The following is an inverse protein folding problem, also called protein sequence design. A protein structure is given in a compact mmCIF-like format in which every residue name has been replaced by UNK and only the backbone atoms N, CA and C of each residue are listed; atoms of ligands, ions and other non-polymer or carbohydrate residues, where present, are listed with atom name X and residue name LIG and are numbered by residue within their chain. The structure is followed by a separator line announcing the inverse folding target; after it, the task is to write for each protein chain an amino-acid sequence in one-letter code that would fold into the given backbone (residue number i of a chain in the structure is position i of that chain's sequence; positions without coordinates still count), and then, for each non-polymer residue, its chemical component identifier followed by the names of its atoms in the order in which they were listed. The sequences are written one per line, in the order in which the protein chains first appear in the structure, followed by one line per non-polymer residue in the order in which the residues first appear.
data_IF_350535277416
#
_entry.id   IF_350535277416
#
_cell.length_a   1.000
_cell.length_b   1.000
_cell.length_c   1.000
_cell.angle_alpha   90.00
_cell.angle_beta   90.00
_cell.angle_gamma   90.00
#
_symmetry.space_group_name_H-M   'P 1'
#
loop_
_entity.id
_entity.type
_entity.pdbx_description
1 polymer ?
#
# COMPACT_ATOMS: atom_id res chain seq x y z
N UNK A 1 7.39 0.50 18.67
CA UNK A 1 7.01 0.71 17.65
C UNK A 1 6.37 -0.21 16.95
N UNK A 2 6.55 -1.58 17.11
CA UNK A 2 6.10 -3.00 16.35
C UNK A 2 4.48 -2.96 16.80
N UNK A 3 4.78 -3.35 18.29
CA UNK A 3 2.86 -3.31 18.89
C UNK A 3 2.28 -2.58 18.29
N UNK A 4 2.61 -1.08 18.35
CA UNK A 4 1.81 0.36 17.85
C UNK A 4 1.14 0.27 16.36
N UNK A 5 1.89 -0.16 15.72
CA UNK A 5 1.74 -0.45 14.67
C UNK A 5 0.55 -1.58 13.72
N UNK A 6 1.24 -3.01 14.59
CA UNK A 6 0.60 -4.31 14.56
C UNK A 6 -1.07 -3.87 15.21
N UNK A 7 -1.34 -3.03 16.27
CA UNK A 7 -2.52 -2.93 16.78
C UNK A 7 -3.47 -1.54 15.99
N UNK A 8 -2.59 -0.84 15.03
CA UNK A 8 -3.03 0.18 13.95
C UNK A 8 -3.98 -0.71 13.29
N UNK A 9 -3.08 -1.74 12.15
CA UNK A 9 -3.48 -2.12 11.45
C UNK A 9 -4.56 -3.24 12.11
N UNK A 10 -4.28 -3.85 12.69
CA UNK A 10 -5.47 -4.94 13.54
C UNK A 10 -6.92 -4.28 12.96
N UNK A 11 -7.06 -2.51 13.36
CA UNK A 11 -8.39 -2.08 13.68
C UNK A 11 -8.87 -1.89 12.35
N UNK A 12 -8.08 -1.98 11.02
CA UNK A 12 -8.45 -1.72 9.63
C UNK A 12 -10.04 -2.25 9.09
N UNK A 13 -10.03 -3.62 9.62
CA UNK A 13 -11.43 -4.20 9.66
C UNK A 13 -12.63 -4.18 10.58
N UNK A 14 -12.17 -3.14 11.33
CA UNK A 14 -12.92 -2.64 12.22
C UNK A 14 -13.94 -1.55 12.19
N UNK A 15 -15.35 -1.79 11.76
CA UNK A 15 -16.24 -0.53 11.37
C UNK A 15 -16.98 -0.31 13.23
N UNK A 16 -16.86 1.47 13.41
CA UNK A 16 -16.09 2.26 12.57
C UNK A 16 -14.81 2.45 12.49
N UNK A 17 -13.92 2.91 11.99
CA UNK A 17 -12.44 3.12 12.11
C UNK A 17 -12.38 4.69 12.66
N UNK A 18 -11.38 4.38 13.79
CA UNK A 18 -11.10 5.74 14.32
C UNK A 18 -10.40 6.70 13.26
N UNK A 19 -10.81 7.74 13.43
CA UNK A 19 -9.99 9.25 12.37
C UNK A 19 -8.96 9.35 12.83
N UNK A 20 -7.63 8.59 13.93
CA UNK A 20 -6.46 8.87 14.07
C UNK A 20 -5.64 7.74 13.41
N UNK A 21 -6.07 6.70 13.13
CA UNK A 21 -5.52 5.13 12.74
C UNK A 21 -4.85 5.53 11.45
N UNK A 22 -5.40 6.44 10.23
CA UNK A 22 -4.20 6.53 9.07
C UNK A 22 -2.96 7.66 9.23
N UNK A 23 -3.82 8.70 10.04
CA UNK A 23 -2.27 9.57 10.09
C UNK A 23 -1.35 8.75 10.88
N UNK A 24 -1.45 7.89 12.26
CA UNK A 24 -0.72 7.12 12.97
C UNK A 24 0.48 6.02 12.17
N UNK A 25 -0.45 5.33 11.14
CA UNK A 25 -0.05 4.31 10.40
C UNK A 25 0.95 5.29 9.13
N UNK A 26 0.91 6.33 8.75
CA UNK A 26 1.28 7.05 7.10
C UNK A 26 2.78 7.50 8.36
N UNK A 27 2.28 8.21 9.48
CA UNK A 27 3.40 8.93 10.49
C UNK A 27 4.59 7.36 10.73
N UNK A 28 4.63 6.76 11.14
CA UNK A 28 5.12 4.89 11.27
C UNK A 28 6.03 4.58 10.05
N UNK A 29 5.29 5.09 8.79
CA UNK A 29 5.89 4.65 7.85
C UNK A 29 6.67 5.67 7.30
N UNK A 30 6.52 7.03 7.22
CA UNK A 30 7.49 8.17 6.61
C UNK A 30 8.97 8.05 7.68
N UNK A 31 8.73 7.72 8.84
CA UNK A 31 9.54 7.80 9.92
C UNK A 31 11.15 6.76 9.75
N UNK A 32 10.60 5.35 8.82
CA UNK A 32 11.43 4.80 8.15
C UNK A 32 12.63 4.85 7.32
N UNK A 33 13.85 5.08 7.83
CA UNK A 33 15.27 5.29 7.04
C UNK A 33 15.75 3.98 6.37
N UNK A 34 16.81 4.28 5.51
CA UNK A 34 17.74 3.18 4.59
C UNK A 34 18.09 2.14 5.74
N UNK A 35 19.20 2.59 7.03
CA UNK A 35 19.33 2.28 7.76
C UNK A 35 18.43 1.30 8.57
N UNK A 36 17.05 1.70 9.00
CA UNK A 36 15.88 1.15 10.12
C UNK A 36 14.86 0.28 8.91
N UNK A 37 15.08 0.30 7.90
CA UNK A 37 13.83 -0.11 6.99
C UNK A 37 13.86 -1.37 6.76
N UNK A 38 15.11 -2.57 6.41
CA UNK A 38 14.81 -3.77 6.88
C UNK A 38 14.35 -4.72 8.31
N UNK A 39 15.22 -3.82 9.32
CA UNK A 39 14.52 -3.92 10.47
C UNK A 39 13.32 -4.20 10.53
N UNK A 40 12.53 -2.78 10.62
CA UNK A 40 11.02 -2.67 10.58
C UNK A 40 10.57 -3.55 10.13
N UNK A 41 10.38 -3.76 8.46
CA UNK A 41 9.75 -5.03 7.77
C UNK A 41 10.18 -6.00 8.22
N UNK A 42 11.34 -6.97 9.09
CA UNK A 42 11.42 -8.40 9.92
C UNK A 42 10.70 -8.19 10.97
N UNK A 43 10.76 -7.30 11.30
CA UNK A 43 9.62 -7.13 12.96
C UNK A 43 8.20 -7.33 12.69
N UNK A 44 7.60 -6.57 11.84
CA UNK A 44 6.11 -6.29 11.44
C UNK A 44 5.90 -6.85 9.88
N UNK A 45 6.12 -7.70 9.44
CA UNK A 45 6.19 -8.23 8.22
C UNK A 45 4.45 -8.64 8.25
N UNK A 46 3.99 -9.60 9.16
CA UNK A 46 2.54 -9.64 8.83
C UNK A 46 1.68 -8.32 8.95
N UNK A 47 1.77 -7.82 9.44
CA UNK A 47 1.24 -6.54 9.88
C UNK A 47 1.12 -5.70 8.89
N UNK A 48 2.43 -5.21 7.94
CA UNK A 48 2.59 -4.58 6.75
C UNK A 48 1.85 -5.99 5.51
N UNK A 49 1.93 -6.98 5.31
CA UNK A 49 1.23 -7.83 4.69
C UNK A 49 -0.39 -7.46 4.85
N UNK A 50 -0.86 -7.22 5.61
CA UNK A 50 -2.39 -7.02 6.14
C UNK A 50 -2.46 -5.66 5.41
N UNK A 51 -1.84 -4.91 6.24
CA UNK A 51 -1.81 -3.36 5.55
C UNK A 51 -1.92 -3.38 3.96
N UNK A 52 -1.38 -4.31 3.13
CA UNK A 52 -0.72 -4.22 1.65
C UNK A 52 -2.20 -4.78 1.04
N UNK A 53 -2.02 -5.89 1.71
CA UNK A 53 -4.07 -6.34 1.43
C UNK A 53 -5.25 -5.80 1.12
N UNK A 54 -5.42 -5.09 2.45
CA UNK A 54 -6.17 -4.06 2.54
C UNK A 54 -5.97 -2.70 1.25
N UNK A 55 -5.04 -2.32 1.21
CA UNK A 55 -5.01 -1.53 0.10
C UNK A 55 -5.06 -1.51 -0.97
N UNK A 56 -4.63 -3.25 -1.58
CA UNK A 56 -5.31 -3.72 -2.52
C UNK A 56 -6.86 -3.96 -3.09
N UNK A 57 -7.60 -3.93 -2.14
CA UNK A 57 -8.57 -4.78 -1.46
C UNK A 57 -9.45 -2.97 -1.57
N UNK A 58 -9.17 -2.26 -1.65
CA UNK A 58 -9.19 -0.99 -1.31
C UNK A 58 -9.28 -0.36 -2.96
N UNK A 59 -8.11 -0.22 -3.80
CA UNK A 59 -8.21 -0.05 -4.85
C UNK A 59 -8.99 -0.40 -5.86
N UNK A 60 -8.96 -2.12 -5.40
CA UNK A 60 -10.10 -3.09 -6.44
C UNK A 60 -12.03 -2.78 -6.06
N UNK A 61 -12.35 -2.55 -5.06
CA UNK A 61 -13.61 -2.09 -4.99
C UNK A 61 -14.20 -1.09 -6.04
N UNK A 62 -14.89 -1.18 -6.60
CA UNK A 62 -15.96 -0.74 -7.50
C UNK A 62 -16.28 0.75 -6.77
N UNK A 63 -16.28 0.85 -5.78
CA UNK A 63 -16.93 2.41 -5.23
C UNK A 63 -16.08 3.39 -5.07
N UNK A 64 -15.92 4.16 -5.89
CA UNK A 64 -15.11 5.18 -6.37
C UNK A 64 -15.02 6.33 -5.15
N UNK A 65 -16.33 6.12 -4.30
CA UNK A 65 -16.54 6.90 -3.02
C UNK A 65 -15.23 6.05 -2.20
N UNK A 66 -14.83 5.50 -1.91
CA UNK A 66 -13.76 5.07 -1.00
C UNK A 66 -12.70 5.50 -0.87
N UNK A 67 -12.42 5.43 -2.40
CA UNK A 67 -10.80 6.18 -2.71
C UNK A 67 -11.17 7.94 -3.05
N UNK A 68 -12.24 8.39 -3.24
CA UNK A 68 -12.15 9.77 -3.17
C UNK A 68 -12.18 10.42 -1.99
N UNK A 69 -12.41 9.84 -0.63
CA UNK A 69 -12.26 10.83 0.49
C UNK A 69 -10.38 10.94 0.85
N UNK A 70 -10.57 11.93 0.98
CA UNK A 70 -8.64 12.53 1.10
C UNK A 70 -7.86 11.62 2.41
N UNK A 71 -8.41 11.07 3.39
CA UNK A 71 -8.00 10.41 4.20
C UNK A 71 -7.43 8.99 4.17
N UNK A 72 -8.26 8.16 3.00
CA UNK A 72 -8.31 7.37 2.05
C UNK A 72 -6.57 7.36 0.84
N UNK A 73 -7.02 8.65 0.10
CA UNK A 73 -5.73 9.19 -0.83
C UNK A 73 -5.03 9.11 -0.23
N UNK A 74 -4.46 9.53 0.97
CA UNK A 74 -3.35 9.87 1.75
C UNK A 74 -2.27 8.53 2.31
N UNK A 75 -3.17 7.13 2.85
CA UNK A 75 -2.69 6.36 3.25
C UNK A 75 -2.03 5.28 2.15
N UNK A 76 -3.28 5.75 0.81
CA UNK A 76 -2.77 4.64 -0.08
C UNK A 76 -1.79 5.18 -0.87
N UNK A 77 -1.34 6.72 -1.17
CA UNK A 77 -0.27 7.36 -1.24
C UNK A 77 1.21 7.33 -0.98
N UNK A 78 1.13 7.61 0.74
CA UNK A 78 2.17 7.26 1.34
C UNK A 78 2.67 5.53 1.59
N UNK A 79 1.17 4.35 1.65
CA UNK A 79 1.87 3.08 1.26
C UNK A 79 2.85 3.29 -0.07
N UNK A 80 1.77 3.66 -1.14
CA UNK A 80 2.78 3.28 -2.12
C UNK A 80 4.37 3.99 -2.70
N UNK A 81 4.40 5.04 -1.87
CA UNK A 81 5.47 5.83 -1.85
C UNK A 81 6.57 4.92 -1.30
N UNK A 82 5.96 4.42 0.31
CA UNK A 82 7.05 3.42 1.07
C UNK A 82 7.07 2.02 0.49
N UNK A 83 5.94 1.56 -0.58
CA UNK A 83 6.67 -0.02 -1.44
C UNK A 83 8.23 0.74 -2.40
N UNK A 84 7.89 1.79 -3.14
CA UNK A 84 9.07 2.21 -3.76
C UNK A 84 10.44 2.83 -2.75
N UNK A 85 10.21 2.37 -2.00
CA UNK A 85 11.68 2.51 -0.80
C UNK A 85 11.96 1.15 -0.78
N UNK A 86 11.12 -0.09 -0.52
CA UNK A 86 11.17 -1.31 -0.19
C UNK A 86 11.97 -1.83 -1.47
N UNK A 87 11.70 -0.96 -2.55
CA UNK A 87 12.22 -2.19 -3.80
C UNK A 87 13.52 -1.44 -3.54
N UNK A 88 13.40 -0.34 -4.07
CA UNK A 88 15.08 0.67 -4.36
C UNK A 88 16.00 0.73 -3.21
N UNK A 89 15.59 0.76 -2.22
CA UNK A 89 16.49 1.79 -0.69
C UNK A 89 17.05 0.54 -0.33
N UNK A 90 16.95 -0.71 -0.10
CA UNK A 90 17.41 -1.94 0.88
C UNK A 90 17.55 -2.82 0.29
N UNK A 91 19.40 -3.35 0.28
CA UNK A 91 19.54 -4.54 -0.49
C UNK A 91 19.23 -5.53 0.42
N UNK A 92 19.12 -5.78 1.77
CA UNK A 92 19.09 -6.16 2.72
C UNK A 92 18.03 -7.25 2.77
N UNK A 93 16.51 -6.36 1.99
CA UNK A 93 15.88 -7.19 2.17
C UNK A 93 15.73 -8.21 1.02
N UNK A 94 15.50 -9.50 1.19
CA UNK A 94 15.25 -9.97 0.22
C UNK A 94 14.24 -10.20 -0.48
N UNK A 95 14.45 -11.13 -2.08
CA UNK A 95 13.80 -10.67 -2.97
C UNK A 95 12.13 -11.29 -2.83
N UNK A 96 12.30 -12.35 -2.68
CA UNK A 96 11.18 -13.45 -1.90
C UNK A 96 10.10 -12.36 -0.93
N UNK A 97 11.02 -11.36 0.24
CA UNK A 97 9.90 -10.67 1.15
C UNK A 97 9.12 -9.45 0.25
N UNK A 98 10.23 -9.13 -0.74
CA UNK A 98 9.36 -8.00 -1.66
C UNK A 98 8.56 -8.50 -2.24
N UNK A 99 8.22 -9.37 -3.16
CA UNK A 99 7.55 -10.24 -3.87
C UNK A 99 6.87 -10.36 -2.88
N UNK A 100 6.14 -11.38 -1.62
CA UNK A 100 5.31 -11.43 -0.63
C UNK A 100 4.44 -10.51 -0.12
N UNK A 101 5.10 -9.05 0.29
CA UNK A 101 4.54 -8.10 0.52
C UNK A 101 4.07 -7.23 -0.71
N UNK A 102 4.40 -7.00 -1.55
CA UNK A 102 3.80 -6.24 -2.61
C UNK A 102 3.18 -6.64 -4.29
N UNK A 103 3.48 -7.84 -3.91
CA UNK A 103 2.33 -8.63 -5.25
C UNK A 103 1.26 -8.49 -4.64
N UNK A 104 0.00 -8.22 -5.08
CA UNK A 104 -1.39 -9.11 -4.58
C UNK A 104 -1.64 -10.10 -4.73
N UNK A 105 -2.35 -10.79 -4.04
CA UNK A 105 -2.64 -12.21 -3.27
C UNK A 105 -3.24 -12.34 -4.66
N UNK A 106 -4.25 -12.03 -5.68
CA UNK A 106 -4.77 -12.67 -6.93
C UNK A 106 -4.73 -11.47 -7.74
N UNK A 107 -4.84 -12.02 -9.08
CA UNK A 107 -5.22 -11.25 -10.11
C UNK A 107 -6.78 -10.48 -10.26
N UNK A 108 -7.66 -10.85 -9.46
CA UNK A 108 -9.03 -10.84 -9.46
C UNK A 108 -9.01 -9.32 -8.66
N UNK A 109 -7.88 -8.89 -7.72
CA UNK A 109 -7.58 -7.48 -7.07
C UNK A 109 -7.20 -6.50 -8.51
N UNK A 110 -6.16 -7.19 -9.37
CA UNK A 110 -6.13 -6.41 -10.51
C UNK A 110 -6.98 -5.72 -11.75
N UNK A 111 -7.58 -6.45 -12.24
CA UNK A 111 -8.45 -6.71 -13.30
C UNK A 111 -9.96 -4.94 -12.80
N UNK A 112 -10.63 -5.35 -11.30
CA UNK A 112 -11.18 -4.15 -11.21
C UNK A 112 -10.78 -2.50 -11.31
N UNK A 113 -9.10 -2.97 -11.16
CA UNK A 113 -8.89 -1.23 -11.39
C UNK A 113 -8.82 -0.82 -11.83
N UNK A 114 -8.25 -2.01 -13.31
CA UNK A 114 -8.35 -1.55 -14.97
C UNK A 114 -9.49 -1.24 -15.18
N UNK A 115 -10.56 -1.65 -14.91
CA UNK A 115 -12.06 -1.83 -15.47
C UNK A 115 -12.93 -0.05 -14.68
N UNK A 116 -12.01 0.24 -13.54
CA UNK A 116 -12.16 1.70 -13.02
C UNK A 116 -11.31 2.48 -13.55
N UNK A 117 -10.22 2.66 -14.32
CA UNK A 117 -9.40 3.46 -15.18
C UNK A 117 -10.25 3.73 -16.56
N UNK A 118 -10.74 2.18 -17.16
CA UNK A 118 -11.49 2.60 -18.54
C UNK A 118 -12.61 3.65 -18.22
N UNK A 119 -13.37 2.84 -16.96
CA UNK A 119 -14.59 3.65 -17.13
C UNK A 119 -14.69 5.36 -16.64
N UNK A 120 -13.49 5.80 -15.96
CA UNK A 120 -13.35 7.34 -15.78
C UNK A 120 -13.28 8.01 -16.86
N UNK A 121 -13.79 9.01 -17.03
CA UNK A 121 -13.91 10.01 -17.63
C UNK A 121 -12.95 11.50 -17.75
N UNK A 122 -12.83 11.70 -16.47
CA UNK A 122 -11.66 12.43 -15.81
C UNK A 122 -10.40 12.38 -15.65
N UNK A 123 -9.34 13.34 -16.30
CA UNK A 123 -7.93 12.63 -16.35
C UNK A 123 -7.10 13.23 -15.29
N UNK A 124 -7.97 13.73 -14.82
CA UNK A 124 -7.79 14.21 -13.22
C UNK A 124 -8.10 13.93 -12.18
N UNK A 125 -9.05 12.13 -12.14
CA UNK A 125 -9.24 11.71 -11.30
C UNK A 125 -8.38 11.35 -10.37
N UNK A 126 -8.22 11.38 -8.76
CA UNK A 126 -7.35 11.12 -7.94
C UNK A 126 -6.92 9.46 -7.82
N UNK A 127 -8.18 8.84 -7.99
CA UNK A 127 -7.66 7.43 -8.26
C UNK A 127 -6.80 6.98 -9.33
N UNK A 128 -6.75 7.59 -10.38
CA UNK A 128 -5.88 7.11 -11.75
C UNK A 128 -4.96 7.33 -11.34
N UNK A 129 -4.14 8.75 -10.18
CA UNK A 129 -2.61 8.78 -10.15
C UNK A 129 -2.11 7.69 -9.13
N UNK A 130 -3.06 7.74 -8.29
CA UNK A 130 -3.29 6.42 -7.56
C UNK A 130 -2.97 5.23 -7.95
N UNK A 131 -3.65 4.76 -8.76
CA UNK A 131 -3.77 2.92 -9.12
C UNK A 131 -2.54 3.15 -10.02
N UNK A 132 -1.79 4.35 -10.83
CA UNK A 132 -0.88 4.51 -11.99
C UNK A 132 0.56 4.14 -10.91
N UNK A 133 0.68 4.98 -9.26
CA UNK A 133 1.55 4.78 -8.73
C UNK A 133 1.82 3.24 -7.64
N UNK A 134 0.55 2.69 -7.64
CA UNK A 134 0.86 1.41 -7.32
C UNK A 134 1.01 0.71 -8.97
N UNK A 135 0.57 0.83 -10.04
CA UNK A 135 1.70 -0.16 -11.01
C UNK A 135 2.44 -0.18 -11.36
N UNK A 136 3.02 1.35 -11.24
CA UNK A 136 4.49 1.59 -11.63
C UNK A 136 5.21 0.85 -10.58
N UNK A 137 5.06 0.57 -9.57
CA UNK A 137 5.49 0.29 -8.11
C UNK A 137 6.06 -1.61 -8.43
N UNK A 138 4.40 -2.11 -9.26
CA UNK A 138 4.61 -3.55 -9.85
C UNK A 138 5.49 -3.55 -11.21
N UNK A 139 5.76 -2.96 -11.93
CA UNK A 139 6.08 -2.72 -13.34
C UNK A 139 7.96 -2.25 -12.39
N UNK A 140 8.38 -1.64 -11.65
CA UNK A 140 9.62 -1.78 -10.94
C UNK A 140 10.15 -2.87 -10.18
N UNK A 141 9.20 -3.80 -9.39
CA UNK A 141 9.42 -5.08 -8.52
C UNK A 141 9.41 -5.75 -10.00
N UNK A 142 8.68 -6.14 -10.83
CA UNK A 142 9.48 -6.90 -12.42
C UNK A 142 10.17 -6.89 -12.74
N UNK A 143 10.82 -5.57 -13.13
CA UNK A 143 12.04 -5.34 -13.78
C UNK A 143 13.27 -5.47 -13.08
N UNK A 144 13.07 -4.96 -11.82
CA UNK A 144 14.36 -5.08 -11.04
C UNK A 144 15.21 -6.37 -10.60
N UNK A 145 13.65 -7.39 -10.83
CA UNK A 145 13.65 -8.97 -9.82
C UNK A 145 12.85 -9.55 -11.20
N UNK A 146 13.42 -9.84 -12.14
CA UNK A 146 13.01 -10.91 -13.21
C UNK A 146 12.74 -12.32 -12.92
#
# INVERSE_FOLDING_TARGET
MKAKFEQLVATLNVSPLSFDVFPQIIFILQQQTDDSLALFISQVFESLLILERWAWQKLSQESCQCVNRTDYQEILHALGLFNKQIIFIDNNIEDNIKFSLLIPETIDQINPIFEQVEKCKNDHNPFIALASLWFDNLSFLVQEYP
#
